data_IF_071441493883
#
_entry.id   IF_071441493883
#
_cell.length_a   1.000
_cell.length_b   1.000
_cell.length_c   1.000
_cell.angle_alpha   90.00
_cell.angle_beta   90.00
_cell.angle_gamma   90.00
#
_symmetry.space_group_name_H-M   'P 1'
#
loop_
_entity.id
_entity.type
_entity.pdbx_description
1 polymer ?
#
# COMPACT_ATOMS: atom_id res chain seq x y z
N UNK A 1 -9.59 12.78 17.77
CA UNK A 1 -9.39 13.64 17.03
C UNK A 1 -7.56 14.35 16.39
N UNK A 2 -8.08 14.50 14.87
CA UNK A 2 -6.73 14.42 14.31
C UNK A 2 -5.84 15.46 14.60
N UNK A 3 -4.61 14.26 14.62
CA UNK A 3 -3.48 15.78 15.80
C UNK A 3 -2.49 16.35 14.74
N UNK A 4 -2.04 17.28 15.07
CA UNK A 4 -1.06 18.37 14.01
C UNK A 4 0.27 17.48 13.81
N UNK A 5 1.04 17.65 12.65
CA UNK A 5 2.18 16.75 12.64
C UNK A 5 3.35 17.31 13.48
N UNK A 6 3.86 17.37 14.44
CA UNK A 6 4.71 17.45 15.26
C UNK A 6 5.47 16.32 15.91
N UNK A 7 7.23 16.34 16.42
CA UNK A 7 7.53 15.27 16.67
C UNK A 7 7.34 14.08 17.49
N UNK A 8 5.89 14.46 18.59
CA UNK A 8 5.43 13.67 19.35
C UNK A 8 4.53 12.75 18.73
N UNK A 9 4.31 12.65 17.57
CA UNK A 9 3.02 11.50 16.92
C UNK A 9 4.50 10.83 16.12
N UNK A 10 5.29 10.57 16.76
CA UNK A 10 6.22 9.51 16.11
C UNK A 10 5.99 8.66 17.20
N UNK A 11 5.50 7.43 16.97
CA UNK A 11 4.99 5.35 17.76
C UNK A 11 3.47 6.07 17.08
N UNK A 12 2.78 6.75 16.95
CA UNK A 12 1.68 6.65 17.04
C UNK A 12 1.34 5.49 15.74
N UNK A 13 0.31 4.69 16.26
CA UNK A 13 -0.15 3.24 15.46
C UNK A 13 -1.60 3.51 14.76
N UNK A 14 -1.59 2.72 13.94
CA UNK A 14 -3.30 2.32 13.72
C UNK A 14 -3.87 0.68 14.74
N UNK A 15 -5.30 0.92 14.89
CA UNK A 15 -6.08 -0.29 15.14
C UNK A 15 -5.80 -1.64 14.46
N UNK A 16 -5.50 -2.73 14.16
CA UNK A 16 -4.89 -3.66 13.00
C UNK A 16 -6.09 -3.27 12.00
N UNK A 17 -6.17 -3.25 10.56
CA UNK A 17 -6.53 -3.15 9.57
C UNK A 17 -6.71 -4.45 8.80
N UNK A 18 -7.45 -4.86 8.52
CA UNK A 18 -7.99 -6.03 7.54
C UNK A 18 -7.86 -5.62 5.94
N UNK A 19 -6.97 -6.26 5.59
CA UNK A 19 -6.80 -6.34 4.34
C UNK A 19 -7.36 -7.69 3.68
N UNK A 20 -7.83 -7.52 2.03
CA UNK A 20 -8.13 -8.56 1.14
C UNK A 20 -7.48 -8.29 -0.38
N UNK A 21 -7.45 -8.94 -0.45
CA UNK A 21 -7.27 -9.15 -2.08
C UNK A 21 -7.99 -10.13 -3.15
N UNK A 22 -8.38 -10.23 -4.19
CA UNK A 22 -8.71 -11.56 -5.18
C UNK A 22 -7.98 -11.63 -6.45
N UNK A 23 -8.01 -12.47 -7.40
CA UNK A 23 -7.15 -12.92 -8.41
C UNK A 23 -7.86 -12.11 -9.37
N UNK A 24 -8.68 -10.99 -9.40
CA UNK A 24 -9.24 -9.75 -10.34
C UNK A 24 -8.31 -8.68 -10.02
N UNK A 25 -8.60 -8.32 -8.26
CA UNK A 25 -7.53 -7.13 -7.95
C UNK A 25 -5.67 -7.66 -8.58
N UNK A 26 -5.37 -8.52 -8.68
CA UNK A 26 -3.88 -8.30 -9.15
C UNK A 26 -4.04 -8.36 -10.65
N UNK A 27 -4.75 -9.22 -11.12
CA UNK A 27 -4.71 -8.45 -12.86
C UNK A 27 -5.16 -7.51 -13.54
N UNK A 28 -6.05 -6.83 -12.38
CA UNK A 28 -6.26 -5.41 -13.05
C UNK A 28 -5.02 -4.06 -12.50
N UNK A 29 -3.97 -5.12 -11.24
CA UNK A 29 -3.04 -4.07 -11.29
C UNK A 29 -2.06 -4.38 -12.05
N UNK A 30 -2.34 -5.70 -12.67
CA UNK A 30 -0.94 -5.73 -13.22
C UNK A 30 -0.92 -5.26 -14.72
N UNK A 31 -2.38 -4.92 -15.32
CA UNK A 31 -2.78 -4.56 -17.13
C UNK A 31 -2.51 -3.15 -16.26
N UNK A 32 -2.96 -2.42 -15.39
CA UNK A 32 -2.64 -1.28 -15.09
C UNK A 32 -1.36 -0.97 -14.75
N UNK A 33 -0.35 -1.32 -14.46
CA UNK A 33 1.46 -1.05 -14.55
C UNK A 33 1.80 -1.42 -15.63
N UNK A 34 1.10 -2.19 -16.65
CA UNK A 34 1.60 -2.09 -18.11
C UNK A 34 2.02 -3.74 -18.68
N UNK A 35 1.32 -4.57 -17.97
CA UNK A 35 1.63 -5.99 -18.33
C UNK A 35 0.74 -6.05 -19.62
N UNK A 36 1.44 -7.00 -20.61
CA UNK A 36 0.59 -7.25 -21.70
C UNK A 36 0.24 -8.30 -22.34
N UNK A 37 -0.64 -8.72 -22.80
CA UNK A 37 -1.81 -9.53 -23.08
C UNK A 37 -0.71 -10.64 -24.21
N UNK A 38 0.23 -9.81 -25.07
CA UNK A 38 0.59 -10.94 -26.20
C UNK A 38 1.54 -11.86 -25.66
N UNK A 39 2.46 -11.13 -24.28
CA UNK A 39 4.10 -11.62 -23.65
C UNK A 39 3.94 -12.33 -21.96
N UNK A 40 2.92 -11.64 -21.41
CA UNK A 40 2.59 -11.71 -19.90
C UNK A 40 1.31 -11.82 -19.29
N UNK A 41 0.78 -13.42 -20.00
CA UNK A 41 -0.57 -14.34 -19.76
C UNK A 41 -0.28 -14.13 -18.59
N UNK A 42 0.70 -15.20 -17.69
CA UNK A 42 1.41 -15.46 -16.44
C UNK A 42 0.45 -14.35 -15.35
N UNK A 43 0.25 -13.21 -15.89
CA UNK A 43 0.23 -12.25 -14.68
C UNK A 43 -1.38 -11.92 -15.05
N UNK A 44 -1.93 -11.85 -16.27
CA UNK A 44 -2.60 -11.47 -16.51
C UNK A 44 -4.24 -12.27 -16.67
N UNK A 45 -3.57 -13.91 -16.64
CA UNK A 45 -4.98 -14.97 -17.17
C UNK A 45 -5.14 -15.67 -16.19
N UNK A 46 -6.39 -15.19 -15.23
CA UNK A 46 -6.67 -16.31 -14.44
C UNK A 46 -6.39 -18.01 -14.82
N UNK A 47 -6.51 -18.65 -16.14
CA UNK A 47 -6.57 -20.13 -16.58
C UNK A 47 -5.03 -20.21 -15.72
N UNK A 48 -4.05 -19.75 -15.59
CA UNK A 48 -2.55 -19.97 -15.25
C UNK A 48 -2.47 -19.90 -14.11
N UNK A 49 -3.18 -19.10 -13.45
CA UNK A 49 -3.17 -18.59 -12.30
C UNK A 49 -2.05 -17.25 -12.03
N UNK A 50 -2.37 -15.91 -11.74
CA UNK A 50 -2.27 -14.95 -11.94
C UNK A 50 -0.50 -14.76 -10.64
N UNK A 51 0.26 -15.05 -11.41
CA UNK A 51 1.39 -14.65 -10.78
C UNK A 51 1.77 -12.90 -10.24
N UNK A 52 1.83 -12.69 -9.31
CA UNK A 52 1.77 -11.39 -8.48
C UNK A 52 2.63 -10.67 -8.65
N UNK A 53 2.67 -9.43 -9.08
CA UNK A 53 3.75 -8.14 -9.20
C UNK A 53 4.28 -7.85 -7.74
N UNK A 54 5.44 -8.06 -7.56
CA UNK A 54 5.86 -7.49 -6.22
C UNK A 54 5.40 -5.88 -5.74
N UNK A 55 5.48 -5.28 -6.37
CA UNK A 55 4.54 -3.89 -6.15
C UNK A 55 3.57 -4.03 -5.95
N UNK A 56 2.64 -5.06 -6.34
CA UNK A 56 0.88 -4.82 -5.53
C UNK A 56 0.72 -4.55 -4.25
N UNK A 57 2.25 -5.27 -3.31
CA UNK A 57 2.44 -5.07 -1.67
C UNK A 57 1.71 -3.58 -1.32
N UNK A 58 2.01 -2.65 -2.46
CA UNK A 58 1.48 -1.29 -2.16
C UNK A 58 -0.04 -1.22 -2.31
N UNK A 59 -0.85 -1.69 -2.76
CA UNK A 59 -2.15 -1.37 -3.04
C UNK A 59 -2.62 -1.60 -2.06
N UNK A 60 -2.92 -2.91 -1.23
CA UNK A 60 -3.75 -2.70 0.44
C UNK A 60 -3.08 -1.80 1.16
N UNK A 61 -1.97 -1.70 1.14
CA UNK A 61 -1.14 -1.09 1.72
C UNK A 61 -1.50 0.65 1.97
N UNK A 62 -1.84 0.88 1.03
CA UNK A 62 -2.42 2.06 0.96
C UNK A 62 -4.02 2.71 1.69
N UNK A 63 -4.78 1.34 2.34
CA UNK A 63 -5.64 1.83 2.97
C UNK A 63 -4.84 2.02 4.52
N UNK A 64 -3.63 1.12 4.58
CA UNK A 64 -3.18 1.63 5.87
C UNK A 64 -2.85 3.00 5.87
N UNK A 65 -2.16 3.49 5.11
CA UNK A 65 -1.49 5.12 4.98
C UNK A 65 -2.74 5.57 5.12
N UNK A 66 -4.20 5.53 4.77
CA UNK A 66 -5.62 6.11 4.92
C UNK A 66 -5.76 6.21 5.96
N UNK A 67 -5.56 4.93 6.75
CA UNK A 67 -5.75 4.83 8.42
C UNK A 67 -4.82 6.05 9.21
N UNK A 68 -3.91 6.18 9.24
CA UNK A 68 -2.66 6.62 9.54
C UNK A 68 -3.16 8.56 9.31
N UNK A 69 -2.85 8.49 7.89
CA UNK A 69 -3.34 10.46 7.45
C UNK A 69 -4.79 10.70 8.01
N UNK A 70 -5.74 9.61 8.59
CA UNK A 70 -7.11 10.11 8.88
C UNK A 70 -6.79 10.77 10.50
N UNK A 71 -5.65 9.74 10.84
CA UNK A 71 -4.97 10.86 12.77
C UNK A 71 -4.78 11.62 12.49
N UNK A 72 -4.42 13.10 11.22
CA UNK A 72 -3.36 13.89 11.27
C UNK A 72 -4.15 14.91 10.48
N UNK A 73 -3.57 15.92 11.05
CA UNK A 73 -3.87 17.01 10.70
C UNK A 73 -3.33 18.08 9.56
N UNK A 74 -3.83 17.69 8.18
CA UNK A 74 -2.63 18.66 7.25
C UNK A 74 -3.82 19.29 6.25
N UNK A 75 -3.31 19.62 5.15
CA UNK A 75 -4.16 19.93 4.34
C UNK A 75 -3.54 18.74 2.92
N UNK A 76 -4.37 18.07 2.34
CA UNK A 76 -4.12 17.24 1.37
C UNK A 76 -3.42 18.05 -0.13
N UNK A 77 -3.91 19.14 -0.20
CA UNK A 77 -3.68 19.31 -1.72
C UNK A 77 -2.07 19.86 -1.47
N UNK A 78 -1.43 20.02 -0.40
CA UNK A 78 -0.20 20.40 -0.66
C UNK A 78 0.70 18.91 0.61
N UNK A 79 0.04 17.60 0.03
CA UNK A 79 0.47 16.47 0.36
C UNK A 79 1.11 16.11 -0.54
N UNK A 80 2.49 15.22 -0.78
CA UNK A 80 3.28 14.86 -1.90
C UNK A 80 3.61 13.53 -1.18
N UNK A 81 3.42 12.43 -2.11
CA UNK A 81 3.59 10.59 -1.69
C UNK A 81 5.39 11.09 -2.20
N UNK A 82 6.48 11.15 -1.41
CA UNK A 82 7.24 11.49 -1.54
C UNK A 82 8.61 10.19 -2.00
N UNK A 83 7.95 9.21 -1.33
CA UNK A 83 9.35 7.86 -1.36
C UNK A 83 8.18 6.52 -0.76
N UNK A 84 8.67 5.64 -1.20
CA UNK A 84 8.37 4.07 -1.19
C UNK A 84 9.03 3.59 -1.48
N UNK A 85 9.08 2.63 0.19
CA UNK A 85 9.94 1.17 0.03
C UNK A 85 9.08 0.30 0.18
N UNK A 86 9.27 -0.93 -0.29
CA UNK A 86 8.61 -2.53 0.17
C UNK A 86 9.56 -3.60 0.35
N UNK A 87 9.23 -4.61 1.20
CA UNK A 87 10.29 -5.76 1.72
C UNK A 87 9.03 -7.19 1.61
N UNK A 88 9.45 -7.77 1.10
CA UNK A 88 8.96 -8.98 0.12
C UNK A 88 9.92 -9.68 1.47
N UNK A 89 8.71 -10.40 2.68
CA UNK A 89 9.19 -12.04 3.26
C UNK A 89 8.79 -13.23 2.62
N UNK A 90 7.67 -12.86 1.73
CA UNK A 90 7.61 -14.05 0.57
C UNK A 90 6.62 -13.98 -0.52
N UNK A 91 6.63 -14.39 -1.25
CA UNK A 91 5.96 -14.70 -2.66
C UNK A 91 4.23 -14.06 -2.45
N UNK A 92 3.69 -12.74 -2.82
CA UNK A 92 2.31 -12.83 -2.63
C UNK A 92 1.13 -13.88 -3.02
N UNK A 93 0.24 -14.29 -2.69
CA UNK A 93 -0.79 -15.13 -2.95
C UNK A 93 -1.06 -14.18 -4.10
N UNK A 94 -1.79 -14.98 -5.06
CA UNK A 94 -3.36 -14.39 -6.26
C UNK A 94 -4.47 -14.19 -5.47
N UNK A 95 -4.67 -14.90 -4.48
CA UNK A 95 -5.72 -14.08 -3.59
C UNK A 95 -5.29 -14.20 -1.80
N UNK A 96 -6.16 -13.30 -1.06
CA UNK A 96 -5.54 -13.47 -0.02
C UNK A 96 -6.13 -12.47 1.04
N UNK A 97 -6.00 -12.69 2.65
CA UNK A 97 -6.26 -11.55 3.71
C UNK A 97 -5.18 -11.53 4.18
N UNK A 98 -4.68 -10.27 5.11
CA UNK A 98 -3.87 -9.87 5.68
C UNK A 98 -4.59 -9.08 6.88
N UNK A 99 -3.71 -8.80 7.84
CA UNK A 99 -4.07 -7.68 9.02
C UNK A 99 -2.88 -6.74 8.95
N UNK A 100 -2.75 -5.89 9.11
CA UNK A 100 -1.71 -4.81 8.93
C UNK A 100 -1.99 -3.43 10.13
N UNK A 101 -0.85 -3.18 10.55
CA UNK A 101 -1.00 -2.22 11.52
C UNK A 101 0.33 -0.83 10.91
N UNK A 102 -0.63 0.32 10.33
CA UNK A 102 0.22 1.55 10.01
C UNK A 102 1.24 2.29 11.56
N UNK A 103 2.16 2.62 11.19
CA UNK A 103 3.41 3.47 12.80
C UNK A 103 3.95 4.23 11.29
N UNK A 104 3.69 5.93 12.61
CA UNK A 104 4.91 7.23 11.86
C UNK A 104 6.10 6.36 12.67
N UNK A 105 6.84 6.13 11.81
CA UNK A 105 8.13 6.20 12.32
C UNK A 105 9.29 7.11 12.34
N UNK A 106 8.72 8.20 11.57
CA UNK A 106 9.92 9.12 12.29
C UNK A 106 8.87 10.30 11.43
N UNK A 107 9.35 11.47 12.19
CA UNK A 107 9.10 12.80 11.37
C UNK A 107 10.08 14.13 11.21
N UNK A 108 10.18 14.81 10.34
CA UNK A 108 11.04 15.38 9.79
C UNK A 108 10.79 16.34 9.36
N UNK A 109 11.48 17.94 10.02
CA UNK A 109 11.10 19.48 9.39
C UNK A 109 12.47 19.31 8.39
N UNK A 110 11.92 19.54 7.06
CA UNK A 110 13.26 19.61 5.76
C UNK A 110 13.13 21.53 5.53
N UNK A 111 12.63 22.34 6.23
CA UNK A 111 13.18 23.68 6.24
C UNK A 111 12.78 24.68 5.06
N UNK A 112 12.32 23.67 4.43
CA UNK A 112 11.64 24.60 3.49
C UNK A 112 9.87 25.22 3.37
#
# INVERSE_FOLDING_TARGET
MAQPITPQIVGLTTDPISLGWSEQDVMLYALAVGCKPETELDFIYEARGPKVLPTFAVIPGLKVMGAVMSNLQFNLAMLLHGEQKIELHRTIPASGKATAVGKVVEVWDKGK
#
